data_IF_737372671983
#
_entry.id   IF_737372671983
#
_cell.length_a   1.000
_cell.length_b   1.000
_cell.length_c   1.000
_cell.angle_alpha   90.00
_cell.angle_beta   90.00
_cell.angle_gamma   90.00
#
_symmetry.space_group_name_H-M   'P 1'
#
loop_
_entity.id
_entity.type
_entity.pdbx_description
1 polymer ?
#
# COMPACT_ATOMS: atom_id res chain seq x y z
N UNK A 1 12.19 2.88 35.11
CA UNK A 1 12.50 2.82 33.46
C UNK A 1 13.18 3.86 33.25
N UNK A 2 14.44 3.26 32.65
CA UNK A 2 15.37 4.31 32.20
C UNK A 2 14.76 4.62 30.40
N UNK A 3 14.29 5.71 30.22
CA UNK A 3 14.30 6.19 29.13
C UNK A 3 15.40 6.35 28.41
N UNK A 4 15.82 4.99 27.32
CA UNK A 4 16.27 5.14 26.60
C UNK A 4 15.74 6.25 25.05
N UNK A 5 16.76 7.13 25.40
CA UNK A 5 16.17 8.47 24.49
C UNK A 5 17.32 8.24 23.12
N UNK A 6 16.88 8.01 21.92
CA UNK A 6 17.59 8.08 21.04
C UNK A 6 18.31 9.09 21.04
N UNK A 7 19.63 9.05 20.89
CA UNK A 7 20.21 9.98 21.23
C UNK A 7 20.19 10.63 19.37
N UNK A 8 21.20 11.71 19.22
CA UNK A 8 21.07 12.02 17.63
C UNK A 8 22.87 11.54 17.12
N UNK A 9 23.38 10.88 18.03
CA UNK A 9 24.39 10.02 18.24
C UNK A 9 24.58 8.30 17.98
N UNK A 10 22.86 7.79 18.28
CA UNK A 10 22.47 6.93 18.35
C UNK A 10 21.74 6.35 16.63
N UNK A 11 20.94 7.68 16.57
CA UNK A 11 20.85 7.82 15.28
C UNK A 11 21.74 7.88 13.65
N UNK A 12 23.07 8.43 13.98
CA UNK A 12 23.73 8.69 13.53
C UNK A 12 24.48 6.85 13.09
N UNK A 13 25.16 6.61 13.86
CA UNK A 13 25.17 5.15 13.95
C UNK A 13 24.57 4.35 13.62
N UNK A 14 23.32 4.46 13.83
CA UNK A 14 22.10 3.73 13.04
C UNK A 14 22.42 3.81 11.11
N UNK A 15 23.07 5.45 10.66
CA UNK A 15 23.17 5.17 9.35
C UNK A 15 24.57 4.20 8.88
N UNK A 16 25.27 3.68 9.57
CA UNK A 16 26.02 3.42 9.47
C UNK A 16 25.80 1.36 8.66
N UNK A 17 24.25 1.33 8.91
CA UNK A 17 23.90 0.03 8.54
C UNK A 17 23.32 0.85 6.82
N UNK A 18 23.17 1.93 6.98
CA UNK A 18 22.80 2.49 4.98
C UNK A 18 24.02 2.30 4.34
N UNK A 19 25.06 2.75 5.10
CA UNK A 19 26.46 2.76 4.44
C UNK A 19 27.06 1.26 4.10
N UNK A 20 26.71 0.47 4.96
CA UNK A 20 27.37 -0.40 4.58
C UNK A 20 26.24 -1.48 3.22
N UNK A 21 24.71 -0.92 3.47
CA UNK A 21 24.10 -1.46 2.36
C UNK A 21 24.53 -0.43 1.01
N UNK A 22 24.92 0.43 0.64
CA UNK A 22 25.36 1.55 -0.20
C UNK A 22 26.64 0.86 -1.14
N UNK A 23 27.60 0.67 0.35
CA UNK A 23 29.02 -0.51 -0.08
C UNK A 23 28.92 -1.40 -0.95
N UNK A 24 27.64 -2.15 -0.48
CA UNK A 24 27.80 -3.79 -0.85
C UNK A 24 26.82 -3.51 -2.40
N UNK A 25 25.91 -2.35 -2.37
CA UNK A 25 25.39 -2.29 -3.83
C UNK A 25 25.95 -1.64 -4.78
N UNK A 26 27.70 -1.01 -4.36
CA UNK A 26 28.37 -0.30 -5.12
C UNK A 26 29.41 -1.73 -5.52
N UNK A 27 29.64 -2.12 -4.63
CA UNK A 27 30.32 -3.55 -5.02
C UNK A 27 29.71 -4.70 -6.47
N UNK A 28 28.32 -4.81 -6.09
CA UNK A 28 27.50 -5.73 -6.75
C UNK A 28 27.13 -5.37 -7.98
N UNK A 29 27.75 -3.63 -8.15
CA UNK A 29 27.17 -2.71 -9.68
C UNK A 29 25.42 -2.91 -9.64
N UNK A 30 24.73 -2.91 -8.74
CA UNK A 30 23.12 -3.22 -9.13
C UNK A 30 22.42 -1.60 -9.14
N UNK A 31 23.50 -0.46 -9.15
CA UNK A 31 23.03 0.49 -9.74
C UNK A 31 21.91 1.19 -9.10
N UNK A 32 21.92 0.98 -7.50
CA UNK A 32 20.89 1.19 -6.64
C UNK A 32 21.40 2.35 -5.69
N UNK A 33 22.48 3.09 -5.63
CA UNK A 33 23.39 3.89 -4.45
C UNK A 33 22.68 5.00 -4.68
N UNK A 34 21.89 5.66 -5.64
CA UNK A 34 21.77 7.12 -5.88
C UNK A 34 20.49 7.35 -5.57
N UNK A 35 19.78 5.78 -6.46
CA UNK A 35 18.16 5.88 -5.34
C UNK A 35 17.94 5.37 -3.69
N UNK A 36 18.99 4.71 -3.47
CA UNK A 36 18.94 4.48 -1.94
C UNK A 36 18.74 5.94 -1.46
N UNK A 37 20.05 6.62 -1.75
CA UNK A 37 20.38 8.24 -0.82
C UNK A 37 19.61 9.06 -1.06
N UNK A 38 18.70 8.96 -2.44
CA UNK A 38 17.92 10.00 -2.81
C UNK A 38 16.78 9.18 -1.65
N UNK A 39 16.04 8.26 -1.90
CA UNK A 39 14.92 8.12 -1.03
C UNK A 39 15.06 7.93 0.36
N UNK A 40 16.45 7.96 1.24
CA UNK A 40 16.53 8.10 2.48
C UNK A 40 16.21 9.65 3.04
N UNK A 41 17.73 10.53 1.94
CA UNK A 41 17.21 12.42 2.35
C UNK A 41 16.24 12.15 1.97
N UNK A 42 15.05 11.78 0.82
CA UNK A 42 13.43 12.13 0.92
C UNK A 42 12.84 11.67 2.24
N UNK A 43 12.97 10.17 2.95
CA UNK A 43 12.40 9.93 3.79
C UNK A 43 12.55 10.82 5.06
N UNK A 44 13.36 10.95 5.09
CA UNK A 44 14.04 11.73 6.51
C UNK A 44 13.57 13.08 6.75
N UNK A 45 13.38 14.12 5.41
CA UNK A 45 12.89 15.17 5.03
C UNK A 45 11.18 14.62 5.06
N UNK A 46 10.53 13.96 4.75
CA UNK A 46 8.72 13.95 4.82
C UNK A 46 8.66 13.08 6.14
N UNK A 47 9.44 12.59 6.80
CA UNK A 47 8.75 12.62 8.43
C UNK A 47 8.95 13.64 9.81
N UNK A 48 9.69 13.94 8.99
CA UNK A 48 10.27 15.50 9.95
C UNK A 48 9.46 16.34 9.44
N UNK A 49 8.76 16.59 8.14
CA UNK A 49 7.34 17.39 8.11
C UNK A 49 6.41 16.80 8.30
N UNK A 50 6.03 15.67 8.07
CA UNK A 50 4.85 14.91 8.79
C UNK A 50 4.70 15.06 10.25
N UNK A 51 5.44 15.38 11.00
CA UNK A 51 5.89 14.94 12.43
C UNK A 51 5.49 16.14 12.99
N UNK A 52 5.70 17.20 12.58
CA UNK A 52 5.62 18.58 12.90
C UNK A 52 3.80 18.98 12.26
N UNK A 53 3.55 18.51 11.03
CA UNK A 53 2.16 18.52 10.48
C UNK A 53 1.32 17.73 11.51
N UNK A 54 1.15 16.64 12.08
CA UNK A 54 0.65 15.85 13.18
C UNK A 54 0.74 16.35 14.43
N UNK A 55 1.92 16.76 14.91
CA UNK A 55 1.87 17.66 15.93
C UNK A 55 0.70 19.11 16.00
N UNK A 56 1.07 19.92 15.26
CA UNK A 56 -0.21 20.94 15.14
C UNK A 56 -2.01 20.10 14.83
N UNK A 57 -1.65 18.94 13.93
CA UNK A 57 -3.37 18.83 14.11
C UNK A 57 -3.58 18.14 15.16
N UNK A 58 -3.01 16.95 15.85
CA UNK A 58 -3.69 16.60 17.65
C UNK A 58 -3.96 17.66 18.10
N UNK A 59 -3.04 18.97 18.14
CA UNK A 59 -3.30 20.14 19.51
C UNK A 59 -4.78 20.66 18.38
N UNK A 60 -5.18 20.93 17.34
CA UNK A 60 -5.94 21.68 17.15
C UNK A 60 -7.53 20.74 17.08
N UNK A 61 -7.24 19.32 17.52
CA UNK A 61 -8.37 18.51 17.30
C UNK A 61 -9.70 18.23 16.79
N UNK A 62 -10.12 19.09 15.11
CA UNK A 62 -10.77 19.15 14.17
C UNK A 62 -10.96 18.02 12.95
N UNK A 63 -12.32 17.60 13.35
CA UNK A 63 -12.58 16.99 12.20
C UNK A 63 -12.48 16.85 10.70
N UNK A 64 -12.52 18.03 10.43
CA UNK A 64 -12.22 18.50 9.05
C UNK A 64 -11.13 17.89 8.65
N UNK A 65 -10.12 18.55 9.27
CA UNK A 65 -8.33 19.07 9.23
C UNK A 65 -7.99 17.18 9.49
N UNK A 66 -8.54 16.34 10.06
CA UNK A 66 -8.25 14.73 10.04
C UNK A 66 -8.86 14.40 8.69
N UNK A 67 -10.24 14.43 8.54
CA UNK A 67 -10.81 14.19 6.72
C UNK A 67 -9.87 14.60 5.77
N UNK A 68 -9.36 15.91 5.74
CA UNK A 68 -8.67 16.69 4.82
C UNK A 68 -7.11 15.40 4.59
N UNK A 69 -6.60 15.31 5.83
CA UNK A 69 -5.04 14.40 6.06
C UNK A 69 -5.59 12.87 5.62
N UNK A 70 -6.63 12.68 5.77
CA UNK A 70 -7.04 10.75 5.18
C UNK A 70 -6.88 11.08 3.73
N UNK A 71 -7.82 12.20 3.11
CA UNK A 71 -7.75 12.40 1.93
C UNK A 71 -6.41 12.49 1.45
N UNK A 72 -5.85 13.17 2.01
CA UNK A 72 -4.43 13.68 1.90
C UNK A 72 -3.72 12.41 1.43
N UNK A 73 -3.95 11.34 2.37
CA UNK A 73 -3.13 10.02 2.60
C UNK A 73 -3.58 9.04 1.19
N UNK A 74 -4.68 9.40 0.86
CA UNK A 74 -5.55 8.06 0.08
C UNK A 74 -4.76 8.83 -1.67
N UNK A 75 -4.87 10.25 -1.49
CA UNK A 75 -4.44 10.53 -3.25
C UNK A 75 -3.02 9.82 -2.97
N UNK A 76 -2.11 10.61 -2.34
CA UNK A 76 -0.65 9.66 -2.50
C UNK A 76 -0.24 8.12 -2.61
N UNK A 77 -1.14 7.57 -1.98
CA UNK A 77 -1.03 6.12 -1.92
C UNK A 77 -1.73 5.86 -3.61
N UNK A 78 -2.91 6.12 -3.98
CA UNK A 78 -3.27 5.87 -4.92
C UNK A 78 -2.15 6.64 -6.40
N UNK A 79 -1.63 7.69 -5.99
CA UNK A 79 -0.84 8.15 -7.34
C UNK A 79 0.47 7.04 -7.16
N UNK A 80 1.18 6.50 -6.14
CA UNK A 80 2.30 5.85 -6.07
C UNK A 80 1.84 4.59 -6.19
N UNK A 81 0.44 4.04 -6.01
CA UNK A 81 -0.15 2.86 -6.58
C UNK A 81 0.28 2.87 -8.47
N UNK A 82 -0.33 3.56 -8.54
CA UNK A 82 -0.16 4.14 -10.64
C UNK A 82 1.26 3.87 -11.12
N UNK A 83 1.91 4.35 -10.29
CA UNK A 83 3.53 4.33 -10.70
C UNK A 83 4.35 3.06 -10.43
N UNK A 84 3.55 1.93 -10.00
CA UNK A 84 4.47 0.38 -10.07
C UNK A 84 3.78 -0.15 -10.89
N UNK A 85 2.76 0.12 -11.56
CA UNK A 85 2.40 -0.38 -12.75
C UNK A 85 3.22 0.41 -14.41
N UNK A 86 3.81 -0.32 -15.12
CA UNK A 86 3.66 0.79 -16.65
C UNK A 86 2.84 0.24 -17.86
N UNK A 87 2.23 -0.92 -17.14
CA UNK A 87 1.12 -1.05 -18.53
C UNK A 87 -0.30 -0.56 -18.42
N UNK A 88 -0.58 0.17 -17.67
CA UNK A 88 -1.85 0.61 -17.37
C UNK A 88 -1.92 2.27 -17.80
N UNK A 89 -2.40 2.87 -18.84
CA UNK A 89 -2.15 4.09 -18.21
C UNK A 89 -3.59 4.74 -17.50
N UNK A 90 -3.16 6.03 -16.81
CA UNK A 90 -4.28 7.13 -16.14
C UNK A 90 -4.97 6.26 -15.49
N UNK A 91 -4.15 5.30 -14.53
CA UNK A 91 -4.48 4.17 -13.51
C UNK A 91 -4.89 5.12 -11.68
N UNK A 92 -4.40 6.42 -12.17
CA UNK A 92 -4.62 7.19 -10.72
C UNK A 92 -5.87 7.02 -10.36
N UNK A 93 -6.91 7.53 -11.45
CA UNK A 93 -8.76 7.42 -11.03
C UNK A 93 -9.01 5.99 -10.33
N UNK A 94 -8.69 4.82 -10.89
CA UNK A 94 -9.00 3.72 -10.74
C UNK A 94 -8.74 3.43 -8.98
N UNK A 95 -6.93 3.54 -9.02
CA UNK A 95 -6.54 3.44 -7.50
C UNK A 95 -6.83 4.23 -6.42
N UNK A 96 -7.82 5.45 -6.85
CA UNK A 96 -7.80 6.68 -5.98
C UNK A 96 -9.83 6.14 -5.19
N UNK A 97 -10.50 5.70 -6.51
CA UNK A 97 -11.58 5.38 -5.96
C UNK A 97 -11.25 3.39 -5.46
N UNK A 98 -10.38 2.92 -5.57
CA UNK A 98 -10.20 1.67 -5.33
C UNK A 98 -9.43 1.84 -3.41
N UNK A 99 -8.77 2.57 -3.43
CA UNK A 99 -8.00 2.83 -2.25
C UNK A 99 -8.71 3.65 -1.35
N UNK A 100 -9.41 4.65 -1.73
CA UNK A 100 -10.64 5.80 -0.65
C UNK A 100 -11.65 4.92 -0.58
N UNK A 101 -12.18 4.23 -1.31
CA UNK A 101 -13.43 2.84 -0.62
C UNK A 101 -13.22 2.03 0.18
N UNK A 102 -11.80 1.23 -0.47
CA UNK A 102 -11.45 0.28 1.02
C UNK A 102 -11.35 0.93 2.36
N UNK A 103 -10.39 2.13 2.42
CA UNK A 103 -9.93 3.14 3.38
C UNK A 103 -11.60 3.82 4.09
N UNK A 104 -12.33 3.98 3.65
CA UNK A 104 -13.10 4.24 4.00
C UNK A 104 -14.30 3.58 4.80
N UNK A 105 -14.46 2.29 4.14
CA UNK A 105 -15.33 1.86 4.52
C UNK A 105 -14.79 0.57 5.53
N UNK A 106 -13.20 0.75 5.94
CA UNK A 106 -12.77 -0.19 7.08
C UNK A 106 -12.64 0.60 8.08
N UNK A 107 -12.53 2.05 7.62
CA UNK A 107 -12.46 3.11 8.91
C UNK A 107 -13.71 3.25 9.35
N UNK A 108 -15.03 3.26 8.55
CA UNK A 108 -16.50 3.24 8.86
C UNK A 108 -16.76 2.14 9.82
N UNK A 109 -16.63 1.01 9.51
CA UNK A 109 -16.77 -0.32 10.28
C UNK A 109 -15.97 0.23 11.48
N UNK A 110 -14.65 0.54 11.84
CA UNK A 110 -13.72 0.44 12.93
C UNK A 110 -14.50 1.86 14.09
N UNK A 111 -15.48 2.63 13.45
CA UNK A 111 -15.68 3.85 13.64
C UNK A 111 -16.43 3.07 14.69
N UNK A 112 -17.57 2.71 13.78
CA UNK A 112 -19.29 2.63 14.13
C UNK A 112 -19.50 1.44 15.57
N UNK A 113 -18.25 0.31 15.13
CA UNK A 113 -17.87 -0.44 16.13
C UNK A 113 -17.13 -0.17 17.41
N UNK A 114 -17.12 0.92 17.69
CA UNK A 114 -16.69 1.08 18.79
C UNK A 114 -14.97 1.28 18.87
N UNK A 115 -14.85 0.30 18.10
CA UNK A 115 -13.14 -0.57 17.95
C UNK A 115 -12.31 0.74 18.04
N UNK A 116 -12.32 2.18 17.26
CA UNK A 116 -11.47 3.49 17.22
C UNK A 116 -12.50 4.37 17.18
N UNK A 117 -11.90 5.58 18.29
CA UNK A 117 -12.56 6.73 18.51
C UNK A 117 -12.48 7.71 16.77
N UNK A 118 -13.01 8.56 16.54
CA UNK A 118 -13.04 9.46 15.70
C UNK A 118 -12.15 10.68 15.84
N UNK A 119 -10.63 10.12 16.55
CA UNK A 119 -9.88 11.48 17.17
C UNK A 119 -8.90 11.57 16.22
N UNK A 120 -8.11 12.65 15.72
CA UNK A 120 -6.85 12.53 14.81
C UNK A 120 -5.98 11.81 14.93
N UNK A 121 -5.74 11.40 16.56
CA UNK A 121 -4.32 10.80 17.04
C UNK A 121 -4.32 9.16 16.51
N UNK A 122 -5.75 8.41 16.60
CA UNK A 122 -6.18 7.30 16.07
C UNK A 122 -6.29 7.20 14.49
N UNK A 123 -7.80 7.68 14.03
CA UNK A 123 -7.46 8.26 12.76
C UNK A 123 -6.45 8.33 11.67
N UNK A 124 -5.69 9.08 11.71
CA UNK A 124 -4.84 9.65 10.66
C UNK A 124 -3.73 8.61 10.50
N UNK A 125 -2.74 7.48 11.92
CA UNK A 125 -2.06 6.52 11.53
C UNK A 125 -2.44 5.14 11.39
N UNK A 126 -4.26 5.38 11.71
CA UNK A 126 -4.98 4.07 11.05
C UNK A 126 -5.07 3.94 9.52
N UNK A 127 -5.49 5.63 9.13
CA UNK A 127 -5.67 5.56 7.23
C UNK A 127 -4.22 5.75 6.62
N UNK A 128 -3.25 6.14 7.37
CA UNK A 128 -2.03 5.78 7.04
C UNK A 128 -1.51 4.73 6.57
N UNK A 129 -1.73 3.29 7.38
CA UNK A 129 -1.56 2.29 7.36
C UNK A 129 -2.48 1.39 6.74
N UNK A 130 -3.68 1.51 6.32
CA UNK A 130 -4.64 0.95 5.49
C UNK A 130 -4.66 1.14 4.16
N UNK A 131 -4.09 2.62 4.19
CA UNK A 131 -4.26 2.96 2.42
C UNK A 131 -2.69 2.86 2.34
N UNK A 132 -1.30 2.65 2.73
CA UNK A 132 -0.63 2.42 2.28
C UNK A 132 -0.25 0.68 2.07
N UNK A 133 -0.99 -0.25 2.76
CA UNK A 133 -1.00 -1.67 2.53
C UNK A 133 -2.16 -1.51 1.26
N UNK A 134 -3.22 -1.12 0.89
CA UNK A 134 -3.66 -1.17 0.07
C UNK A 134 -2.92 -0.53 -1.57
N UNK A 135 -2.20 0.36 -1.20
CA UNK A 135 -1.51 1.05 -2.23
C UNK A 135 -0.59 -0.38 -3.28
N UNK A 136 0.53 -0.71 -1.81
CA UNK A 136 1.18 -1.47 -2.22
C UNK A 136 0.15 -2.84 -2.88
N UNK A 137 -0.72 -3.13 -2.41
CA UNK A 137 -1.50 -4.79 -2.92
C UNK A 137 -2.35 -4.16 -4.12
N UNK A 138 -2.64 -2.55 -4.43
CA UNK A 138 -2.99 -2.17 -5.89
C UNK A 138 -2.24 -2.34 -6.71
N UNK A 139 -1.32 -1.61 -6.56
CA UNK A 139 0.19 -1.24 -7.52
C UNK A 139 0.78 -3.00 -7.89
N UNK A 140 1.14 -4.23 -6.78
CA UNK A 140 1.31 -5.31 -7.34
C UNK A 140 0.46 -5.69 -8.15
N UNK A 141 -1.17 -5.95 -8.11
CA UNK A 141 -2.00 -6.41 -9.02
C UNK A 141 -2.30 -5.73 -10.06
N UNK A 142 -1.84 -4.63 -10.75
CA UNK A 142 -1.72 -3.68 -11.35
C UNK A 142 -0.63 -4.11 -12.41
N UNK A 143 0.74 -4.27 -11.83
CA UNK A 143 2.04 -4.86 -12.50
C UNK A 143 1.42 -6.49 -13.07
N UNK A 144 1.06 -7.00 -11.94
CA UNK A 144 0.76 -8.61 -12.23
C UNK A 144 -0.46 -8.87 -13.62
N UNK A 145 -1.68 -7.81 -13.40
CA UNK A 145 -2.45 -7.66 -14.56
C UNK A 145 -2.19 -7.50 -15.65
N UNK A 146 -0.91 -6.30 -15.85
CA UNK A 146 -0.44 -5.70 -17.00
C UNK A 146 0.86 -6.84 -17.64
N UNK A 147 1.54 -7.20 -17.01
CA UNK A 147 2.39 -7.95 -17.29
C UNK A 147 1.36 -9.45 -18.02
N UNK A 148 0.78 -10.02 -17.58
CA UNK A 148 -0.17 -11.17 -17.97
C UNK A 148 -1.18 -11.03 -19.35
N UNK A 149 -1.65 -9.67 -19.40
CA UNK A 149 -1.90 -9.50 -20.50
C UNK A 149 -1.20 -9.03 -21.38
N UNK A 150 0.25 -8.42 -21.04
CA UNK A 150 1.10 -8.34 -22.22
C UNK A 150 1.50 -10.04 -22.66
N UNK A 151 1.89 -10.85 -21.99
CA UNK A 151 2.34 -12.54 -22.23
C UNK A 151 1.25 -13.19 -22.59
N UNK A 152 -0.08 -13.20 -22.42
CA UNK A 152 -0.78 -14.00 -22.89
C UNK A 152 -1.86 -13.42 -23.89
N UNK A 153 -1.35 -12.47 -24.75
CA UNK A 153 -2.06 -11.35 -25.70
C UNK A 153 -2.50 -12.42 -26.73
N UNK A 154 -2.02 -13.95 -27.32
CA UNK A 154 -2.33 -14.35 -27.94
C UNK A 154 -3.58 -15.33 -27.49
N UNK A 155 -3.76 -16.06 -26.59
CA UNK A 155 -4.45 -16.41 -25.94
C UNK A 155 -6.10 -15.87 -25.69
N UNK A 156 -5.55 -14.46 -25.22
CA UNK A 156 -6.46 -13.39 -24.71
C UNK A 156 -7.23 -13.55 -26.45
N UNK A 157 -6.65 -13.33 -27.99
CA UNK A 157 -7.50 -13.17 -28.64
C UNK A 157 -8.12 -14.38 -29.52
N UNK A 158 -7.26 -15.50 -29.32
CA UNK A 158 -8.22 -16.42 -29.40
C UNK A 158 -9.72 -17.19 -28.97
N UNK A 159 -9.54 -16.34 -27.65
CA UNK A 159 -10.64 -16.33 -26.97
C UNK A 159 -11.85 -15.24 -27.90
N UNK A 160 -11.56 -14.27 -28.14
CA UNK A 160 -12.26 -13.05 -28.55
C UNK A 160 -12.45 -13.50 -30.33
N UNK A 161 -11.99 -14.20 -30.67
CA UNK A 161 -12.29 -14.74 -31.80
C UNK A 161 -13.11 -15.75 -32.34
N UNK A 162 -13.47 -16.46 -31.09
CA UNK A 162 -14.33 -17.77 -30.39
C UNK A 162 -15.38 -16.93 -30.25
N UNK A 163 -15.69 -15.79 -30.05
CA UNK A 163 -17.16 -15.20 -29.26
C UNK A 163 -16.72 -15.18 -28.11
N UNK A 164 -15.87 -14.83 -27.05
CA UNK A 164 -16.11 -14.90 -25.79
C UNK A 164 -16.14 -13.63 -25.67
N UNK A 165 -16.60 -12.68 -24.33
CA UNK A 165 -16.72 -11.63 -23.86
C UNK A 165 -15.13 -11.08 -23.07
N UNK A 166 -15.05 -9.75 -23.20
CA UNK A 166 -13.87 -9.66 -22.45
C UNK A 166 -14.02 -10.02 -21.00
N UNK A 167 -15.09 -10.25 -20.34
CA UNK A 167 -14.54 -10.83 -19.22
C UNK A 167 -14.52 -12.10 -18.88
N UNK A 168 -15.19 -13.19 -20.00
CA UNK A 168 -14.89 -13.98 -19.97
C UNK A 168 -13.19 -14.68 -20.48
N UNK A 169 -12.58 -14.18 -21.27
CA UNK A 169 -11.44 -14.32 -21.89
C UNK A 169 -10.42 -13.50 -20.63
N UNK A 170 -10.82 -12.74 -20.32
CA UNK A 170 -9.88 -12.39 -18.88
C UNK A 170 -9.89 -12.89 -17.54
N UNK A 171 -11.13 -13.13 -17.28
CA UNK A 171 -11.35 -14.44 -15.92
C UNK A 171 -10.29 -15.09 -14.98
N UNK A 172 -9.34 -15.94 -15.87
CA UNK A 172 -8.63 -16.24 -15.13
C UNK A 172 -7.03 -15.26 -14.95
N UNK A 173 -7.07 -14.50 -15.94
CA UNK A 173 -6.01 -13.36 -15.82
C UNK A 173 -6.02 -12.12 -14.28
N UNK A 174 -7.62 -12.36 -14.54
CA UNK A 174 -8.04 -11.30 -13.05
C UNK A 174 -7.95 -12.07 -12.06
N UNK A 175 -8.40 -13.04 -11.59
CA UNK A 175 -8.43 -13.73 -10.73
C UNK A 175 -6.53 -14.10 -9.96
N UNK A 176 -6.14 -14.79 -10.71
CA UNK A 176 -4.27 -14.87 -10.74
C UNK A 176 -3.61 -13.63 -10.16
N UNK A 177 -3.78 -12.29 -11.05
CA UNK A 177 -3.88 -11.16 -10.84
C UNK A 177 -4.04 -10.87 -9.31
N UNK A 178 -5.39 -10.55 -8.63
CA UNK A 178 -5.77 -10.19 -7.36
C UNK A 178 -4.98 -11.45 -6.07
N UNK A 179 -5.42 -12.66 -6.69
CA UNK A 179 -4.88 -14.09 -5.95
C UNK A 179 -3.44 -13.39 -5.91
N UNK A 180 -2.16 -13.03 -6.47
CA UNK A 180 -1.17 -13.09 -6.74
C UNK A 180 -0.47 -11.65 -5.71
N UNK A 181 -1.21 -10.61 -6.12
CA UNK A 181 -0.84 -9.29 -5.60
C UNK A 181 -1.41 -9.72 -3.56
N UNK A 182 -2.13 -10.34 -3.17
CA UNK A 182 -2.40 -10.74 -1.89
C UNK A 182 -1.91 -11.52 -1.24
N UNK A 183 -0.86 -12.26 -1.64
CA UNK A 183 -0.04 -13.11 -0.91
C UNK A 183 0.23 -12.41 -0.02
N UNK A 184 1.19 -11.52 -0.47
CA UNK A 184 2.01 -10.79 0.77
C UNK A 184 1.31 -10.11 1.93
N UNK A 185 0.54 -9.94 1.65
CA UNK A 185 -0.49 -9.27 2.72
C UNK A 185 -0.98 -10.39 3.82
N UNK A 186 -1.61 -11.80 3.10
CA UNK A 186 -1.88 -13.01 4.08
C UNK A 186 -0.63 -13.61 4.63
N UNK A 187 0.46 -13.70 3.63
CA UNK A 187 1.91 -14.18 4.36
C UNK A 187 1.93 -13.51 5.66
N UNK A 188 1.91 -11.98 5.77
CA UNK A 188 2.62 -11.15 7.34
C UNK A 188 1.12 -11.40 7.48
N UNK A 189 -0.29 -11.39 7.48
CA UNK A 189 -0.62 -11.94 8.42
C UNK A 189 -0.69 -13.46 8.99
N UNK A 190 0.03 -14.26 8.60
CA UNK A 190 0.44 -15.71 9.43
C UNK A 190 1.78 -15.89 10.16
N UNK A 191 2.47 -14.66 9.74
CA UNK A 191 3.49 -14.30 10.54
C UNK A 191 3.87 -13.58 11.75
N UNK A 192 2.30 -12.92 11.90
CA UNK A 192 2.58 -11.84 13.04
C UNK A 192 2.58 -12.96 14.65
N UNK A 193 2.84 -12.21 15.24
CA UNK A 193 3.18 -13.30 16.69
C UNK A 193 3.99 -14.15 16.66
N UNK A 194 4.35 -14.87 15.67
CA UNK A 194 5.65 -15.80 15.63
C UNK A 194 6.74 -15.28 15.20
N UNK A 195 7.28 -14.84 13.90
CA UNK A 195 7.97 -14.80 13.21
C UNK A 195 8.59 -12.74 13.83
N UNK A 196 7.72 -12.03 13.39
CA UNK A 196 7.77 -10.46 13.84
C UNK A 196 6.77 -10.47 14.82
N UNK A 197 7.15 -9.82 15.69
CA UNK A 197 6.30 -8.93 17.10
C UNK A 197 5.96 -7.46 16.44
N UNK A 198 4.96 -6.63 15.63
CA UNK A 198 4.53 -5.84 15.27
C UNK A 198 4.98 -4.45 16.10
N UNK A 199 5.53 -3.40 15.38
CA UNK A 199 6.08 -2.81 15.58
C UNK A 199 4.99 -1.49 16.79
N UNK A 200 3.92 -1.33 16.49
CA UNK A 200 2.50 -1.06 17.28
C UNK A 200 2.56 -1.77 18.49
N UNK A 201 2.23 -2.98 18.39
CA UNK A 201 2.30 -3.79 19.65
C UNK A 201 3.15 -3.46 20.29
N UNK A 202 4.37 -3.75 19.76
CA UNK A 202 5.65 -3.16 20.89
C UNK A 202 5.84 -2.05 21.42
N UNK A 203 5.39 -1.03 20.59
CA UNK A 203 5.17 0.11 21.50
C UNK A 203 4.35 0.72 21.96
N UNK A 204 2.90 -0.07 22.04
CA UNK A 204 2.29 0.12 23.00
C UNK A 204 2.15 -1.10 24.74
N UNK A 205 3.16 -1.82 24.60
CA UNK A 205 3.74 -2.52 25.57
C UNK A 205 5.31 -1.75 26.19
N UNK A 206 5.88 -0.82 25.34
CA UNK A 206 6.96 -0.11 26.18
C UNK A 206 6.16 1.29 26.67
N UNK A 207 4.66 1.42 26.06
CA UNK A 207 4.07 2.85 26.60
C UNK A 207 3.19 2.02 27.83
N UNK A 208 3.81 0.62 28.25
CA UNK A 208 2.83 0.38 29.63
C UNK A 208 1.39 -0.11 29.24
N UNK A 209 1.23 -0.12 28.37
CA UNK A 209 -0.23 -0.80 28.10
C UNK A 209 0.02 -2.03 28.30
N UNK A 210 -0.88 -2.73 28.96
CA UNK A 210 -1.19 -4.39 29.39
C UNK A 210 -1.27 -4.94 28.01
N UNK A 211 -0.62 -6.55 27.52
CA UNK A 211 -0.17 -6.69 26.68
C UNK A 211 -1.11 -7.63 26.18
N UNK A 212 -2.15 -8.18 27.27
CA UNK A 212 -3.48 -8.60 26.68
C UNK A 212 -4.44 -7.69 25.65
N UNK A 213 -4.08 -6.04 25.58
CA UNK A 213 -4.89 -5.35 25.31
C UNK A 213 -4.50 -5.03 24.33
N UNK A 214 -2.80 -5.13 24.32
CA UNK A 214 -1.77 -4.70 22.74
C UNK A 214 -2.17 -5.71 21.85
N UNK A 215 -2.56 -7.45 22.41
CA UNK A 215 -2.36 -8.48 21.33
C UNK A 215 -4.35 -8.44 20.75
N UNK A 216 -5.04 -7.87 21.21
CA UNK A 216 -6.53 -7.45 20.53
C UNK A 216 -6.40 -6.60 19.54
N UNK A 217 -5.45 -4.68 19.91
CA UNK A 217 -5.58 -4.14 19.13
C UNK A 217 -4.78 -5.14 17.81
N UNK A 218 -3.37 -5.16 18.18
CA UNK A 218 -2.65 -6.30 16.88
C UNK A 218 -3.52 -7.17 16.27
N UNK A 219 -4.49 -8.08 16.94
CA UNK A 219 -5.53 -8.84 16.07
C UNK A 219 -6.50 -8.12 14.93
N UNK A 220 -6.92 -7.15 15.68
CA UNK A 220 -7.97 -5.62 14.67
C UNK A 220 -7.13 -5.11 13.70
N UNK A 221 -5.90 -4.69 14.10
CA UNK A 221 -5.35 -3.93 12.64
C UNK A 221 -4.65 -5.50 11.60
N UNK A 222 -4.38 -6.43 12.06
CA UNK A 222 -4.14 -7.83 10.55
C UNK A 222 -5.61 -7.81 10.28
N UNK A 223 -6.92 -7.65 10.48
CA UNK A 223 -8.16 -8.05 10.11
C UNK A 223 -8.19 -7.16 9.15
N UNK A 224 -7.93 -5.78 9.57
CA UNK A 224 -8.22 -4.23 8.66
C UNK A 224 -7.29 -4.31 7.55
N UNK A 225 -5.99 -4.77 8.34
CA UNK A 225 -5.01 -4.61 6.96
C UNK A 225 -5.58 -5.93 5.69
N UNK A 226 -5.98 -6.40 5.61
CA UNK A 226 -6.40 -8.23 4.99
C UNK A 226 -7.51 -7.64 4.26
N UNK A 227 -8.32 -7.42 4.86
CA UNK A 227 -9.79 -6.86 4.64
C UNK A 227 -9.62 -5.86 3.36
N UNK A 228 -8.99 -4.37 4.07
CA UNK A 228 -8.89 -3.23 2.77
C UNK A 228 -7.88 -3.56 1.40
N UNK A 229 -6.98 -4.46 1.68
CA UNK A 229 -6.12 -4.82 0.86
C UNK A 229 -6.94 -5.55 -0.11
N UNK A 230 -7.74 -6.55 0.44
CA UNK A 230 -8.75 -7.03 -0.42
C UNK A 230 -9.70 -6.76 -1.38
N UNK A 231 -10.50 -5.67 -0.14
CA UNK A 231 -11.36 -5.04 -1.16
C UNK A 231 -10.98 -3.89 -2.17
N UNK A 232 -9.88 -3.17 -1.74
CA UNK A 232 -8.59 -2.19 -2.91
C UNK A 232 -8.49 -3.08 -3.98
N UNK A 233 -7.37 -4.12 -4.15
CA UNK A 233 -7.39 -4.55 -4.72
C UNK A 233 -8.90 -5.20 -5.72
N UNK A 234 -9.42 -5.62 -5.43
CA UNK A 234 -10.88 -6.44 -6.39
C UNK A 234 -10.93 -4.95 -6.91
N UNK A 235 -11.88 -4.32 -6.25
CA UNK A 235 -12.02 -2.59 -6.59
C UNK A 235 -10.92 -2.02 -7.76
N UNK A 236 -9.74 -2.19 -7.80
CA UNK A 236 -8.93 -1.72 -8.11
C UNK A 236 -8.74 -2.88 -9.85
N UNK A 237 -8.45 -4.12 -9.58
CA UNK A 237 -8.58 -4.67 -10.68
C UNK A 237 -9.95 -4.68 -11.50
N UNK A 238 -11.15 -4.89 -10.97
CA UNK A 238 -12.29 -5.20 -11.98
C UNK A 238 -12.49 -3.39 -12.77
N UNK A 239 -12.36 -2.56 -12.22
CA UNK A 239 -12.15 -1.14 -12.82
C UNK A 239 -11.08 -1.05 -14.03
N UNK A 240 -9.73 -1.75 -13.75
CA UNK A 240 -8.98 -1.55 -14.60
C UNK A 240 -8.68 -2.66 -15.96
N UNK A 241 -9.02 -3.60 -15.77
CA UNK A 241 -8.93 -4.66 -17.07
C UNK A 241 -9.94 -4.52 -17.83
N UNK A 242 -11.23 -3.71 -17.73
CA UNK A 242 -11.39 -2.78 -18.92
C UNK A 242 -10.70 -1.92 -20.05
N UNK A 243 -9.58 -1.16 -19.32
CA UNK A 243 -9.18 -0.45 -19.92
C UNK A 243 -7.83 -1.49 -21.18
N UNK A 244 -8.22 -2.33 -20.65
CA UNK A 244 -6.99 -3.48 -21.90
C UNK A 244 -8.05 -3.72 -23.21
N UNK A 245 -9.64 -3.18 -22.93
CA UNK A 245 -10.69 -3.47 -24.11
C UNK A 245 -10.74 -1.84 -24.90
N UNK A 246 -11.06 -2.13 -25.68
CA UNK A 246 -12.01 -0.94 -26.96
C UNK A 246 -13.40 -0.78 -26.30
N UNK A 247 -14.16 -0.27 -27.20
CA UNK A 247 -15.54 -0.04 -27.14
C UNK A 247 -16.32 -1.56 -28.12
N UNK A 248 -15.50 -1.85 -29.00
CA UNK A 248 -15.42 -3.56 -30.14
C UNK A 248 -14.94 -4.04 -29.60
N UNK A 249 -14.81 -4.22 -27.74
CA UNK A 249 -14.53 -5.75 -27.51
C UNK A 249 -12.93 -6.40 -27.85
N UNK A 250 -12.43 -5.71 -28.52
CA UNK A 250 -10.68 -5.47 -29.08
C UNK A 250 -9.43 -5.55 -28.01
N UNK A 251 -8.33 -5.84 -28.02
CA UNK A 251 -7.22 -5.90 -26.97
C UNK A 251 -6.63 -4.67 -27.57
N UNK A 252 -6.18 -4.00 -26.11
CA UNK A 252 -5.42 -2.36 -26.97
C UNK A 252 -4.69 -2.82 -25.77
N UNK A 253 -3.62 -3.47 -26.25
CA UNK A 253 -2.24 -3.49 -25.24
C UNK A 253 -0.99 -3.22 -25.98
N UNK A 254 -0.83 -1.39 -25.71
CA UNK A 254 -0.05 -0.99 -25.86
C UNK A 254 0.85 -0.78 -24.59
N UNK A 255 2.17 -1.50 -24.82
CA UNK A 255 3.32 -0.71 -23.67
C UNK A 255 3.61 0.18 -23.70
N UNK A 256 3.18 1.06 -22.27
CA UNK A 256 2.85 2.35 -22.05
C UNK A 256 4.68 3.12 -21.89
N UNK A 257 5.13 2.08 -22.12
CA UNK A 257 7.15 2.60 -21.24
C UNK A 257 7.81 1.89 -22.29
N UNK A 258 7.86 2.64 -23.77
CA UNK A 258 9.16 2.33 -24.17
C UNK A 258 10.76 2.95 -23.20
N UNK A 259 11.57 1.52 -22.44
CA UNK A 259 12.36 2.15 -21.75
C UNK A 259 13.31 2.58 -23.17
N UNK A 260 13.36 3.84 -22.39
CA UNK A 260 14.89 4.40 -23.21
C UNK A 260 16.43 3.90 -22.45
#
# INVERSE_FOLDING_TARGET
MGEHNITNESLALSMVLVLVAIVVSYREKLGLEKDILWSIARAVIQLIIVGYVLKYIFNVNHAVLTLLMVLFICFNAAWNAQKRSKYIDKAFISSLIAITTGTALTLAVLVLSGSIEFTPMQVIPISGMIAGNAMVAVGLCYNNLGQRFSSERQQLQEKLSLGATPKVASARLIRDSIRSSLIPTVDSAKTVGLVSLPGMMSGLIFAGIDPVKAIKYQIMVTFMLLSTASLSTIIACYLTYRKFYNARHQLVVTQLKKTR
#
